data_IF_289829974001
#
_entry.id   IF_289829974001
#
_cell.length_a   1.000
_cell.length_b   1.000
_cell.length_c   1.000
_cell.angle_alpha   90.00
_cell.angle_beta   90.00
_cell.angle_gamma   90.00
#
_symmetry.space_group_name_H-M   'P 1'
#
loop_
_entity.id
_entity.type
_entity.pdbx_description
1 polymer ?
#
# COMPACT_ATOMS: atom_id res chain seq x y z
N UNK A 1 -17.38 32.62 16.78
CA UNK A 1 -17.42 31.84 17.50
C UNK A 1 -16.77 30.28 17.37
N UNK A 2 -15.43 30.71 18.68
CA UNK A 2 -15.08 29.56 18.80
C UNK A 2 -15.86 28.84 19.98
N UNK A 3 -16.11 27.49 19.52
CA UNK A 3 -16.37 26.80 20.91
C UNK A 3 -15.37 25.73 21.50
N UNK A 4 -14.51 25.95 22.02
CA UNK A 4 -13.77 24.91 22.77
C UNK A 4 -14.28 23.99 23.88
N UNK A 5 -13.69 22.83 23.64
CA UNK A 5 -14.53 21.63 24.61
C UNK A 5 -15.62 20.47 23.90
N UNK A 6 -14.98 19.76 22.80
CA UNK A 6 -15.16 18.75 22.43
C UNK A 6 -14.44 17.91 22.32
N UNK A 7 -13.98 17.23 23.50
CA UNK A 7 -13.22 15.73 23.58
C UNK A 7 -13.72 14.96 23.17
N UNK A 8 -13.75 14.49 21.39
CA UNK A 8 -14.18 12.87 21.21
C UNK A 8 -13.39 12.14 21.13
N UNK A 9 -13.70 11.47 21.86
CA UNK A 9 -13.23 9.76 22.07
C UNK A 9 -13.53 9.40 20.86
N UNK A 10 -13.09 8.78 19.63
CA UNK A 10 -13.59 7.91 18.56
C UNK A 10 -14.33 6.46 18.89
N UNK A 11 -15.38 6.39 19.25
CA UNK A 11 -16.12 5.06 19.86
C UNK A 11 -15.07 4.32 17.78
N UNK A 12 -14.26 3.66 17.97
CA UNK A 12 -14.26 2.21 17.36
C UNK A 12 -15.13 1.27 18.20
N UNK A 13 -16.60 0.83 17.45
CA UNK A 13 -17.57 -0.37 17.84
C UNK A 13 -16.99 -1.33 18.18
N UNK A 14 -15.98 -1.28 18.70
CA UNK A 14 -15.30 -2.83 19.13
C UNK A 14 -15.12 -2.61 21.03
N UNK A 15 -15.92 -2.79 21.44
CA UNK A 15 -15.90 -3.34 23.03
C UNK A 15 -15.00 -4.29 23.30
N UNK A 16 -13.25 -4.21 22.96
CA UNK A 16 -12.57 -4.83 23.57
C UNK A 16 -12.33 -4.75 25.41
N UNK A 17 -12.85 -5.40 26.68
CA UNK A 17 -12.60 -5.16 27.87
C UNK A 17 -10.76 -4.84 27.87
N UNK A 18 -10.25 -4.22 27.77
CA UNK A 18 -9.21 -4.12 27.93
C UNK A 18 -8.33 -2.18 27.50
N UNK A 19 -7.70 -1.87 28.81
CA UNK A 19 -7.08 -0.58 29.05
C UNK A 19 -6.41 -0.15 27.51
N UNK A 20 -6.67 0.86 26.77
CA UNK A 20 -6.05 1.63 25.55
C UNK A 20 -4.75 2.19 26.78
N UNK A 21 -3.80 1.44 26.32
CA UNK A 21 -2.13 1.96 27.22
C UNK A 21 -1.94 3.23 27.33
N UNK A 22 -2.42 4.15 26.62
CA UNK A 22 -2.04 5.92 26.29
C UNK A 22 -3.19 6.10 25.59
N UNK A 23 -3.84 7.26 26.75
CA UNK A 23 -4.83 8.11 25.99
C UNK A 23 -4.22 9.04 24.93
N UNK A 24 -3.81 8.98 23.50
CA UNK A 24 -3.26 9.71 22.92
C UNK A 24 -4.58 10.18 22.49
N UNK A 25 -4.87 11.51 22.26
CA UNK A 25 -5.98 12.67 22.17
C UNK A 25 -4.62 13.03 20.48
N UNK A 26 -6.17 12.89 19.32
CA UNK A 26 -6.00 13.12 18.21
C UNK A 26 -6.67 14.45 18.12
N UNK A 27 -6.06 15.16 17.34
CA UNK A 27 -6.81 16.54 17.19
C UNK A 27 -7.86 16.21 16.01
N UNK A 28 -9.24 17.03 15.65
CA UNK A 28 -10.29 17.02 15.15
C UNK A 28 -10.13 17.09 13.55
N UNK A 29 -9.34 16.21 12.79
CA UNK A 29 -9.05 16.28 11.21
C UNK A 29 -7.74 15.78 11.24
N UNK A 30 -7.11 14.77 12.37
CA UNK A 30 -5.91 13.82 12.20
C UNK A 30 -6.38 12.89 11.07
N UNK A 31 -6.33 12.75 10.32
CA UNK A 31 -6.06 11.73 9.26
C UNK A 31 -4.56 11.34 9.24
N UNK A 32 -4.57 10.35 9.60
CA UNK A 32 -3.02 9.51 9.38
C UNK A 32 -3.19 9.40 8.09
N UNK A 33 -1.80 10.38 7.58
CA UNK A 33 -1.23 9.52 6.61
C UNK A 33 -0.03 8.95 6.05
N UNK A 34 0.03 7.46 5.43
CA UNK A 34 0.91 6.82 5.52
C UNK A 34 0.62 5.94 6.62
N UNK A 35 -0.42 5.17 6.58
CA UNK A 35 -0.55 4.01 7.72
C UNK A 35 -0.15 2.58 7.27
N UNK A 36 -1.00 2.55 5.45
CA UNK A 36 -0.67 1.25 4.71
C UNK A 36 0.76 1.11 4.95
N UNK A 37 1.50 2.18 4.35
CA UNK A 37 3.02 1.86 4.46
C UNK A 37 3.61 1.65 5.58
N UNK A 38 3.62 1.88 6.95
CA UNK A 38 3.83 1.69 8.18
C UNK A 38 3.88 0.23 8.49
N UNK A 39 2.33 -0.21 8.39
CA UNK A 39 2.05 -1.81 8.12
C UNK A 39 2.58 -2.84 7.41
N UNK A 40 2.87 -2.16 6.19
CA UNK A 40 3.24 -2.75 4.77
C UNK A 40 5.34 -3.09 5.05
N UNK A 41 5.44 -2.03 6.33
CA UNK A 41 7.22 -2.01 6.47
C UNK A 41 7.34 -2.81 7.73
N UNK A 42 6.79 -3.25 8.51
CA UNK A 42 6.67 -3.66 9.78
C UNK A 42 7.86 -5.11 9.65
N UNK A 43 9.22 -4.34 10.36
CA UNK A 43 10.06 -5.82 10.22
C UNK A 43 10.07 -6.85 11.12
N UNK A 44 8.89 -7.29 11.95
CA UNK A 44 8.28 -8.10 12.86
C UNK A 44 7.34 -9.39 12.10
N UNK A 45 7.02 -8.66 11.30
CA UNK A 45 6.56 -9.18 10.16
C UNK A 45 6.99 -9.55 8.63
N UNK A 46 7.35 -8.70 8.35
CA UNK A 46 7.87 -8.54 6.49
C UNK A 46 9.58 -8.60 6.78
N UNK A 47 10.04 -9.84 6.47
CA UNK A 47 12.04 -10.06 6.60
C UNK A 47 12.84 -8.51 5.94
N UNK A 48 12.93 -8.90 4.54
CA UNK A 48 13.60 -7.19 4.59
C UNK A 48 12.19 -6.06 3.83
N UNK A 49 11.85 -5.30 5.23
CA UNK A 49 10.88 -4.83 5.08
C UNK A 49 10.89 -3.32 4.15
N UNK A 50 12.37 -2.77 3.51
CA UNK A 50 12.30 -2.07 2.82
C UNK A 50 12.33 -2.52 0.65
N UNK A 51 12.81 -3.61 0.94
CA UNK A 51 12.90 -4.35 -0.19
C UNK A 51 11.78 -4.82 -0.94
N UNK A 52 11.86 -5.28 -2.38
CA UNK A 52 10.51 -6.04 -2.69
C UNK A 52 10.76 -7.23 -3.38
N UNK A 53 10.91 -8.32 -2.38
CA UNK A 53 11.06 -9.86 -2.53
C UNK A 53 9.99 -10.45 -2.52
N UNK A 54 9.49 -10.08 -4.38
CA UNK A 54 8.25 -11.65 -4.60
C UNK A 54 8.13 -13.09 -4.21
N UNK A 55 9.52 -13.30 -3.68
CA UNK A 55 9.64 -14.75 -3.19
C UNK A 55 9.20 -15.16 -1.79
N UNK A 56 8.82 -14.05 -1.23
CA UNK A 56 8.60 -13.98 0.09
C UNK A 56 7.04 -14.30 0.07
N UNK A 57 6.52 -14.38 -0.74
CA UNK A 57 4.81 -15.02 -0.75
C UNK A 57 5.30 -16.26 -1.41
N UNK A 58 6.27 -16.96 -1.80
CA UNK A 58 6.26 -18.27 -2.43
C UNK A 58 6.73 -19.29 -1.38
N UNK A 59 5.77 -20.69 -1.34
CA UNK A 59 6.55 -21.44 -0.14
C UNK A 59 8.16 -21.83 0.10
N UNK A 60 8.73 -22.19 -1.35
CA UNK A 60 10.15 -22.28 -1.64
C UNK A 60 11.26 -21.33 -1.14
N UNK A 61 10.58 -20.41 -0.67
CA UNK A 61 11.57 -19.48 -0.13
C UNK A 61 11.63 -18.68 1.09
N UNK A 62 9.54 -19.38 1.74
CA UNK A 62 9.02 -18.53 3.35
C UNK A 62 8.29 -19.89 3.76
N UNK A 63 9.23 -20.46 4.68
CA UNK A 63 8.36 -22.04 5.48
C UNK A 63 6.82 -21.57 6.06
N UNK A 64 6.61 -20.75 5.94
CA UNK A 64 5.07 -19.89 6.47
C UNK A 64 4.80 -18.78 5.70
N UNK A 65 4.52 -18.92 4.55
CA UNK A 65 3.97 -17.66 3.60
C UNK A 65 2.56 -17.41 4.54
N UNK A 66 1.72 -18.57 4.93
CA UNK A 66 0.58 -18.32 5.30
C UNK A 66 0.41 -17.97 6.89
N UNK A 67 1.37 -17.44 7.37
CA UNK A 67 1.63 -16.98 8.34
C UNK A 67 1.87 -14.96 8.30
N UNK A 68 2.22 -14.59 7.12
CA UNK A 68 1.97 -13.61 6.54
C UNK A 68 0.61 -12.85 6.71
N UNK A 69 0.58 -11.48 6.93
CA UNK A 69 -0.95 -11.07 6.66
C UNK A 69 -1.62 -10.93 5.21
N UNK A 70 -2.71 -11.10 4.80
CA UNK A 70 -3.35 -10.63 3.51
C UNK A 70 -2.88 -9.30 3.52
N UNK A 71 -2.53 -9.02 2.45
CA UNK A 71 -2.37 -7.66 2.32
C UNK A 71 -3.02 -6.57 1.80
N UNK A 72 -3.82 -7.78 1.42
CA UNK A 72 -5.39 -6.90 0.56
C UNK A 72 -6.36 -6.40 2.11
N UNK A 73 -6.26 -7.00 3.13
CA UNK A 73 -6.89 -6.39 4.37
C UNK A 73 -6.38 -5.35 4.86
N UNK A 74 -4.54 -4.80 4.43
CA UNK A 74 -3.54 -3.89 4.87
C UNK A 74 -4.08 -2.50 3.56
N UNK A 75 -3.98 -3.39 2.35
CA UNK A 75 -4.38 -1.94 1.51
C UNK A 75 -5.20 -1.20 1.20
N UNK A 76 -6.55 -2.37 1.23
CA UNK A 76 -7.99 -2.06 1.23
C UNK A 76 -8.97 -1.62 2.25
N UNK A 77 -8.20 -2.24 3.71
CA UNK A 77 -8.42 -1.82 4.90
C UNK A 77 -9.32 -2.39 5.55
N UNK A 78 -10.00 -1.75 6.66
CA UNK A 78 -11.19 -2.79 7.35
C UNK A 78 -12.65 -2.30 7.97
N UNK A 79 -13.43 -3.43 8.12
CA UNK A 79 -14.60 -2.53 8.16
C UNK A 79 -14.97 -2.05 7.92
N UNK A 80 -16.72 -1.66 8.28
CA UNK A 80 -17.72 -0.69 7.69
C UNK A 80 -16.79 0.07 6.20
N UNK A 81 -15.67 0.55 6.48
CA UNK A 81 -14.64 1.36 5.26
C UNK A 81 -14.15 0.82 4.77
N UNK A 82 -14.17 -0.36 4.17
CA UNK A 82 -13.18 -1.46 3.73
C UNK A 82 -13.08 -0.70 2.22
N UNK A 83 -12.12 -0.64 1.34
CA UNK A 83 -12.29 -0.30 -0.39
C UNK A 83 -13.27 -1.00 -0.79
N UNK A 84 -14.92 -0.41 -1.16
CA UNK A 84 -15.67 -1.09 -2.12
C UNK A 84 -14.89 -0.97 -3.68
N UNK A 85 -13.53 -0.65 -4.20
CA UNK A 85 -13.20 -1.05 -5.18
C UNK A 85 -12.20 -2.73 -5.18
N UNK A 86 -12.15 -2.92 -3.99
CA UNK A 86 -10.91 -4.49 -3.48
C UNK A 86 -11.67 -5.33 -5.08
N UNK A 87 -12.70 -5.87 -4.94
CA UNK A 87 -13.04 -6.75 -5.78
C UNK A 87 -12.55 -6.59 -7.22
N UNK A 88 -13.04 -5.19 -7.69
CA UNK A 88 -12.65 -5.28 -8.90
C UNK A 88 -11.35 -4.95 -9.11
N UNK A 89 -10.39 -4.28 -7.95
CA UNK A 89 -8.84 -4.20 -8.51
C UNK A 89 -8.29 -5.81 -8.51
N UNK A 90 -9.05 -6.74 -7.21
CA UNK A 90 -8.45 -8.51 -7.56
C UNK A 90 -8.47 -8.21 -9.03
N UNK A 91 -9.85 -8.35 -9.27
CA UNK A 91 -10.33 -9.11 -10.63
C UNK A 91 -9.10 -8.64 -12.26
N UNK A 92 -9.07 -7.14 -12.36
CA UNK A 92 -8.35 -6.88 -13.43
C UNK A 92 -6.98 -6.97 -13.23
N UNK A 93 -6.63 -6.20 -11.78
CA UNK A 93 -5.04 -5.80 -11.55
C UNK A 93 -4.53 -6.96 -12.08
N UNK A 94 -4.10 -7.87 -11.89
CA UNK A 94 -3.58 -9.37 -12.13
C UNK A 94 -3.50 -9.20 -14.29
N UNK A 95 -4.57 -9.38 -14.54
CA UNK A 95 -5.18 -9.12 -15.87
C UNK A 95 -4.11 -8.00 -16.64
N UNK A 96 -4.60 -6.64 -16.44
CA UNK A 96 -4.29 -6.02 -16.53
C UNK A 96 -2.69 -5.52 -16.88
N UNK A 97 -2.07 -5.77 -16.07
CA UNK A 97 -0.37 -5.85 -15.97
C UNK A 97 -0.03 -7.27 -16.60
N UNK A 98 -0.65 -8.22 -16.72
CA UNK A 98 -0.20 -9.14 -17.44
C UNK A 98 -0.30 -8.87 -19.23
N UNK A 99 -1.67 -7.97 -19.31
CA UNK A 99 -1.75 -7.49 -20.92
C UNK A 99 -0.83 -6.50 -21.04
N UNK A 100 -0.27 -5.79 -20.28
CA UNK A 100 0.41 -4.61 -20.78
C UNK A 100 2.04 -5.11 -20.89
N UNK A 101 2.35 -5.94 -19.92
CA UNK A 101 3.41 -6.47 -20.38
C UNK A 101 3.49 -7.51 -21.23
N UNK A 102 2.08 -8.36 -22.38
CA UNK A 102 2.47 -9.05 -23.30
C UNK A 102 2.72 -7.93 -24.31
N UNK A 103 2.09 -6.72 -24.46
CA UNK A 103 1.30 -6.03 -25.45
C UNK A 103 2.71 -4.99 -25.68
N UNK A 104 3.52 -4.40 -24.44
CA UNK A 104 4.70 -3.72 -25.16
C UNK A 104 5.79 -3.84 -23.57
N UNK A 105 6.78 -3.75 -24.59
CA UNK A 105 7.99 -3.45 -23.48
C UNK A 105 8.09 -2.07 -23.24
N UNK A 106 8.19 -1.89 -21.82
CA UNK A 106 8.47 -0.55 -21.52
C UNK A 106 9.65 -0.49 -20.86
N UNK A 107 10.04 0.81 -21.75
CA UNK A 107 11.42 0.82 -21.48
C UNK A 107 11.75 2.72 -21.35
N UNK A 108 13.23 2.98 -20.97
CA UNK A 108 13.65 4.36 -20.39
C UNK A 108 13.58 4.98 -21.43
N UNK A 109 13.27 6.72 -21.67
CA UNK A 109 13.36 7.63 -22.02
C UNK A 109 15.02 7.26 -22.74
N UNK A 110 14.84 7.60 -24.18
CA UNK A 110 16.37 7.97 -25.02
C UNK A 110 16.84 8.86 -24.32
N UNK A 111 18.39 8.99 -23.92
CA UNK A 111 19.02 9.67 -23.22
C UNK A 111 18.87 9.99 -21.91
N UNK A 112 18.18 9.39 -21.29
CA UNK A 112 17.60 9.80 -19.58
C UNK A 112 18.20 8.06 -18.63
N UNK A 113 19.11 8.83 -18.01
CA UNK A 113 19.11 7.81 -17.20
C UNK A 113 17.79 7.67 -15.96
N UNK A 114 17.47 6.05 -15.42
CA UNK A 114 16.45 5.98 -14.44
C UNK A 114 17.36 6.59 -12.92
N UNK A 115 17.11 7.80 -12.39
CA UNK A 115 17.76 8.03 -11.01
C UNK A 115 17.37 6.81 -10.18
N UNK A 116 18.72 6.71 -9.72
CA UNK A 116 19.18 5.54 -8.06
C UNK A 116 18.23 6.00 -6.74
N UNK A 117 17.42 7.22 -7.21
CA UNK A 117 16.46 7.11 -5.62
C UNK A 117 15.62 7.84 -6.34
N UNK A 118 13.88 7.84 -5.82
CA UNK A 118 13.05 7.92 -6.25
C UNK A 118 11.94 9.17 -5.18
N UNK A 119 11.92 10.53 -5.69
CA UNK A 119 11.19 11.06 -4.46
C UNK A 119 9.55 10.64 -4.78
N UNK A 120 8.73 10.72 -3.63
CA UNK A 120 7.62 10.27 -4.23
C UNK A 120 6.46 11.11 -3.99
N UNK A 121 5.37 11.04 -4.68
CA UNK A 121 4.59 11.91 -4.24
C UNK A 121 3.63 11.59 -2.76
N UNK A 122 2.84 12.56 -2.22
CA UNK A 122 1.97 12.75 -0.69
C UNK A 122 0.77 12.77 -1.44
N UNK A 123 0.49 11.27 -1.39
CA UNK A 123 -0.79 11.32 -1.98
C UNK A 123 -1.60 9.71 -1.78
N UNK A 124 -2.60 8.99 -1.52
CA UNK A 124 -2.89 8.16 -1.43
C UNK A 124 -2.68 7.09 -1.57
N UNK A 125 -2.02 6.89 -3.01
CA UNK A 125 -1.33 6.13 -3.72
C UNK A 125 0.10 6.47 -3.89
N UNK A 126 0.92 5.44 -3.21
CA UNK A 126 2.79 6.79 -3.55
C UNK A 126 2.77 5.97 -5.04
N UNK A 127 3.08 7.06 -5.69
CA UNK A 127 3.88 7.57 -6.87
C UNK A 127 5.26 8.16 -6.97
N UNK A 128 5.78 7.71 -7.94
CA UNK A 128 7.52 8.47 -7.79
C UNK A 128 7.05 9.14 -8.51
N UNK A 129 7.95 10.81 -7.85
CA UNK A 129 7.58 11.75 -9.14
C UNK A 129 8.27 11.78 -10.05
N UNK A 130 7.87 12.76 -11.77
CA UNK A 130 8.10 12.83 -12.72
C UNK A 130 8.97 11.08 -13.45
N UNK A 131 8.49 9.97 -12.84
CA UNK A 131 9.34 9.06 -13.80
C UNK A 131 8.27 8.58 -15.11
N UNK A 132 8.98 9.24 -15.97
CA UNK A 132 8.59 9.00 -18.02
C UNK A 132 8.74 7.44 -18.09
N UNK A 133 8.05 6.84 -19.11
CA UNK A 133 8.92 5.58 -20.38
C UNK A 133 8.60 5.78 -21.55
N UNK A 134 8.67 4.50 -22.14
CA UNK A 134 8.24 4.82 -23.56
C UNK A 134 7.72 3.38 -23.43
N UNK A 135 6.23 3.22 -24.16
CA UNK A 135 6.03 1.77 -24.24
C UNK A 135 5.91 1.43 -25.59
N UNK A 136 6.61 0.25 -25.99
CA UNK A 136 7.18 -0.02 -27.40
C UNK A 136 5.94 -1.05 -27.61
N UNK A 137 5.63 -1.42 -28.40
CA UNK A 137 5.03 -2.90 -28.99
C UNK A 137 5.71 -3.98 -28.79
N UNK A 138 5.73 -5.05 -27.89
CA UNK A 138 6.82 -6.04 -28.19
C UNK A 138 6.39 -6.80 -29.63
N UNK A 139 7.38 -7.26 -29.73
CA UNK A 139 7.46 -8.19 -31.13
C UNK A 139 6.97 -9.27 -30.87
N UNK A 140 5.43 -10.01 -31.11
CA UNK A 140 5.41 -11.22 -30.84
C UNK A 140 5.61 -12.00 -32.05
N UNK A 141 6.65 -12.64 -31.63
CA UNK A 141 7.08 -14.26 -32.48
C UNK A 141 5.80 -14.94 -32.18
#
# INVERSE_FOLDING_TARGET
MYHPNTDYCGRTSYRTPGRCPRRVLYPKRYAPHDQHRFMCREPRIFTHPNSYPPERWLPEHNAAPSNLPDVYDIVFGFGRRICPGQFLADRIGFTFAAAVLKMYDILQLQGEELPKEFTYQDAITRRPEDVRCRFVPSKQD
#
